data_IF_220438696199
#
_entry.id   IF_220438696199
#
_cell.length_a   1.000
_cell.length_b   1.000
_cell.length_c   1.000
_cell.angle_alpha   90.00
_cell.angle_beta   90.00
_cell.angle_gamma   90.00
#
_symmetry.space_group_name_H-M   'P 1'
#
loop_
_entity.id
_entity.type
_entity.pdbx_description
1 polymer ?
#
# COMPACT_ATOMS: atom_id res chain seq x y z
N UNK A 1 -9.76 15.91 -3.43
CA UNK A 1 -9.05 15.00 -2.45
C UNK A 1 -8.01 15.77 -2.13
N UNK A 2 -7.76 16.88 -1.00
CA UNK A 2 -6.21 17.16 0.01
C UNK A 2 -5.85 15.98 0.34
N UNK A 3 -4.79 15.75 0.49
CA UNK A 3 -3.74 14.63 1.64
C UNK A 3 -3.50 13.22 0.53
N UNK A 4 -3.77 13.25 -0.67
CA UNK A 4 -2.66 12.15 -1.60
C UNK A 4 -1.43 12.43 -1.62
N UNK A 5 -1.02 11.34 -1.59
CA UNK A 5 0.71 11.32 -1.41
C UNK A 5 0.96 11.28 -2.80
N UNK A 6 1.84 11.97 -3.00
CA UNK A 6 2.37 12.10 -4.41
C UNK A 6 2.86 10.50 -4.93
N UNK A 7 3.44 9.91 -4.46
CA UNK A 7 3.65 8.66 -4.46
C UNK A 7 2.86 7.48 -5.27
N UNK A 8 1.33 7.56 -4.50
CA UNK A 8 0.49 6.56 -5.11
C UNK A 8 -0.01 6.66 -6.51
N UNK A 9 -0.48 7.76 -6.94
CA UNK A 9 -0.87 7.82 -8.19
C UNK A 9 0.79 6.93 -9.39
N UNK A 10 1.42 7.27 -8.88
CA UNK A 10 3.12 6.71 -10.04
C UNK A 10 3.47 5.11 -9.69
N UNK A 11 2.77 4.45 -8.07
CA UNK A 11 3.10 3.06 -7.54
C UNK A 11 2.23 2.50 -8.21
N UNK A 12 0.71 2.93 -8.56
CA UNK A 12 -0.64 2.66 -9.10
C UNK A 12 -0.03 2.45 -10.25
N UNK A 13 0.52 3.33 -11.04
CA UNK A 13 0.21 3.34 -12.38
C UNK A 13 1.75 2.38 -12.73
N UNK A 14 2.73 2.27 -11.88
CA UNK A 14 3.85 1.36 -12.38
C UNK A 14 3.36 -0.73 -11.98
N UNK A 15 2.37 -0.50 -10.94
CA UNK A 15 1.87 -2.19 -10.60
C UNK A 15 1.26 -2.64 -12.33
N UNK A 16 0.65 -1.52 -13.01
CA UNK A 16 -0.28 -2.08 -14.59
C UNK A 16 -1.08 -2.91 -14.41
N UNK A 17 -2.12 -2.75 -13.43
CA UNK A 17 -3.07 -3.92 -13.39
C UNK A 17 -2.51 -5.18 -12.56
N UNK A 18 -1.04 -5.53 -12.08
CA UNK A 18 -0.84 -6.44 -11.74
C UNK A 18 -1.39 -6.05 -10.08
N UNK A 19 -1.48 -7.29 -9.69
CA UNK A 19 -1.25 -7.32 -7.63
C UNK A 19 -0.48 -6.57 -7.03
N UNK A 20 -0.14 -5.59 -6.06
CA UNK A 20 0.94 -5.31 -5.39
C UNK A 20 1.06 -4.86 -4.34
N UNK A 21 1.60 -4.51 -3.36
CA UNK A 21 1.69 -4.32 -1.84
C UNK A 21 3.21 -3.40 -2.03
N UNK A 22 2.38 -2.47 -1.51
CA UNK A 22 3.11 -1.25 -1.13
C UNK A 22 3.24 -0.87 0.43
N UNK A 23 4.55 -0.85 1.27
CA UNK A 23 5.30 -1.05 2.67
C UNK A 23 5.76 0.58 2.56
N UNK A 24 5.40 1.66 3.29
CA UNK A 24 5.79 2.97 3.13
C UNK A 24 5.11 4.00 4.45
N UNK A 25 6.02 4.60 5.07
CA UNK A 25 5.24 4.98 6.38
C UNK A 25 4.32 6.32 5.82
N UNK A 26 4.49 6.95 5.45
CA UNK A 26 3.44 7.75 4.92
C UNK A 26 2.41 7.34 4.35
N UNK A 27 1.88 6.27 4.57
CA UNK A 27 0.55 5.87 3.76
C UNK A 27 -0.26 6.63 4.56
N UNK A 28 -1.49 7.40 4.01
CA UNK A 28 -2.61 7.68 4.67
C UNK A 28 -4.12 6.57 3.77
N UNK A 29 -5.52 7.03 4.99
CA UNK A 29 -6.60 6.57 4.40
C UNK A 29 -7.29 7.20 2.93
N UNK A 30 -6.51 8.06 2.74
CA UNK A 30 -6.59 8.93 1.29
C UNK A 30 -5.62 7.71 -0.26
N UNK A 31 -5.00 7.53 0.78
CA UNK A 31 -4.00 7.04 -0.50
C UNK A 31 -4.39 5.62 -0.92
N UNK A 32 -5.58 4.71 -0.13
CA UNK A 32 -6.16 3.51 0.37
C UNK A 32 -7.50 4.03 -0.35
N UNK A 33 -8.10 4.59 -0.10
CA UNK A 33 -9.57 5.01 -0.57
C UNK A 33 -8.88 5.29 -2.50
N UNK A 34 -7.96 6.02 -2.62
CA UNK A 34 -7.73 6.67 -4.08
C UNK A 34 -6.91 5.04 -4.89
N UNK A 35 -6.51 4.43 -4.08
CA UNK A 35 -5.94 2.91 -5.02
C UNK A 35 -7.18 2.41 -5.42
N UNK A 36 -7.71 1.73 -4.13
CA UNK A 36 -9.10 0.54 -4.05
C UNK A 36 -9.64 1.42 -5.58
N UNK A 37 -9.88 2.88 -5.62
CA UNK A 37 -10.95 3.31 -6.80
C UNK A 37 -10.06 3.23 -8.58
N UNK A 38 -9.04 3.03 -8.44
CA UNK A 38 -8.03 3.55 -9.19
C UNK A 38 -7.42 1.95 -10.13
N UNK A 39 -7.30 1.19 -9.08
CA UNK A 39 -6.84 0.15 -9.14
C UNK A 39 -7.55 -1.18 -9.55
N UNK A 40 -7.37 -2.21 -10.34
CA UNK A 40 -8.26 -3.25 -10.98
C UNK A 40 -7.92 -4.31 -10.44
N UNK A 41 -7.00 -4.37 -9.77
CA UNK A 41 -6.25 -6.14 -8.82
C UNK A 41 -6.19 -5.23 -7.36
N UNK A 42 -5.96 -6.44 -6.67
CA UNK A 42 -6.06 -6.44 -5.20
C UNK A 42 -4.46 -5.64 -4.91
N UNK A 43 -4.75 -4.48 -4.36
CA UNK A 43 -3.45 -3.80 -4.15
C UNK A 43 -3.86 -3.97 -1.93
N UNK A 44 -2.25 -4.43 -1.41
CA UNK A 44 -1.92 -4.40 -0.08
C UNK A 44 -1.04 -2.74 0.45
N UNK A 45 -2.07 -1.67 0.54
CA UNK A 45 -0.98 -0.12 0.61
C UNK A 45 -0.70 -0.72 2.57
N UNK A 46 0.66 -0.91 3.05
CA UNK A 46 0.81 -1.24 4.97
C UNK A 46 1.22 0.03 5.41
N UNK A 47 1.11 1.04 6.46
CA UNK A 47 1.81 1.54 6.91
C UNK A 47 2.79 1.35 8.09
N UNK A 48 3.98 1.50 8.05
CA UNK A 48 5.04 1.20 8.77
C UNK A 48 5.43 2.36 9.89
N UNK A 49 5.49 1.69 10.55
CA UNK A 49 6.56 2.77 12.10
C UNK A 49 7.87 3.11 11.42
N UNK A 50 8.38 4.49 10.83
CA UNK A 50 9.28 4.84 10.84
C UNK A 50 10.59 4.78 12.30
N UNK A 51 9.85 4.70 13.03
CA UNK A 51 10.79 4.98 14.11
C UNK A 51 11.87 3.15 14.68
N UNK A 52 11.20 1.78 14.33
CA UNK A 52 11.26 0.89 14.51
C UNK A 52 11.61 0.04 13.28
N UNK A 53 10.74 0.84 11.74
CA UNK A 53 11.18 0.20 10.30
C UNK A 53 10.23 -1.49 10.78
N UNK A 54 10.66 -1.80 9.83
CA UNK A 54 9.77 -3.38 9.40
C UNK A 54 9.78 -4.48 11.01
N UNK A 55 8.94 -4.73 10.93
CA UNK A 55 8.94 -5.69 12.47
C UNK A 55 8.43 -7.39 11.80
N UNK A 56 8.40 -8.36 12.59
CA UNK A 56 7.31 -9.46 12.14
C UNK A 56 5.91 -9.66 12.17
N UNK A 57 5.44 -8.42 12.81
CA UNK A 57 4.28 -8.17 12.77
C UNK A 57 3.92 -7.58 11.68
N UNK A 58 4.47 -6.68 10.44
CA UNK A 58 4.61 -6.36 9.35
C UNK A 58 4.67 -7.94 8.53
N UNK A 59 5.66 -8.62 8.72
CA UNK A 59 5.55 -9.52 7.53
C UNK A 59 4.78 -10.48 7.71
N UNK A 60 4.04 -10.75 8.60
CA UNK A 60 3.19 -11.32 9.21
C UNK A 60 1.77 -10.95 8.22
N UNK A 61 1.39 -9.65 8.35
CA UNK A 61 0.41 -9.10 7.66
C UNK A 61 0.59 -9.29 6.13
N UNK A 62 1.73 -9.10 5.68
CA UNK A 62 2.20 -9.48 4.15
C UNK A 62 1.45 -10.97 4.04
N UNK A 63 2.32 -12.21 4.66
CA UNK A 63 2.41 -13.22 4.55
C UNK A 63 1.00 -13.55 4.83
N UNK A 64 0.03 -12.74 5.59
CA UNK A 64 -1.24 -13.27 5.84
C UNK A 64 -2.41 -12.91 4.41
N UNK A 65 -2.14 -11.72 3.38
CA UNK A 65 -2.73 -11.08 2.16
C UNK A 65 -1.63 -12.50 1.30
N UNK A 66 -0.85 -12.10 0.98
CA UNK A 66 -0.12 -13.41 -0.13
C UNK A 66 -0.64 -14.95 0.09
N UNK A 67 -1.80 -15.02 1.41
CA UNK A 67 -2.17 -16.86 1.40
C UNK A 67 -3.65 -16.49 1.42
N UNK A 68 -4.12 -15.33 0.69
CA UNK A 68 -5.52 -15.16 0.03
C UNK A 68 -5.51 -15.84 -1.23
#
# INVERSE_FOLDING_TARGET
>A
MSGLHWKTPHITAQAAGRPFIWLDDEITETDRWWTEAAHPAPALLHRVDPRTGLTAADFATVNSWLAR
#
